data_IF_667026014087
#
_entry.id   IF_667026014087
#
_cell.length_a   1.000
_cell.length_b   1.000
_cell.length_c   1.000
_cell.angle_alpha   90.00
_cell.angle_beta   90.00
_cell.angle_gamma   90.00
#
_symmetry.space_group_name_H-M   'P 1'
#
loop_
_entity.id
_entity.type
_entity.pdbx_description
1 polymer ?
#
# COMPACT_ATOMS: atom_id res chain seq x y z
N UNK A 1 10.68 -3.71 -12.91
CA UNK A 1 10.88 -2.46 -12.30
C UNK A 1 9.69 -2.65 -11.34
N UNK A 2 9.92 -2.37 -10.11
CA UNK A 2 8.63 -2.54 -8.20
C UNK A 2 8.58 -1.48 -8.31
N UNK A 3 7.02 -0.81 -8.18
CA UNK A 3 6.58 0.41 -7.60
C UNK A 3 6.63 -0.01 -6.07
N UNK A 4 7.70 0.99 -5.42
CA UNK A 4 7.71 1.91 -4.29
C UNK A 4 8.05 2.88 -3.92
N UNK A 5 6.31 3.44 -3.34
CA UNK A 5 6.06 4.46 -2.91
C UNK A 5 6.16 4.56 -1.04
N UNK A 6 7.14 5.64 -0.38
CA UNK A 6 6.38 5.86 0.94
C UNK A 6 5.92 6.71 1.21
N UNK A 7 5.02 6.84 1.91
CA UNK A 7 4.03 8.02 2.23
C UNK A 7 3.82 8.26 3.81
N UNK A 8 3.18 9.51 3.95
CA UNK A 8 2.55 9.81 5.33
C UNK A 8 0.98 10.17 4.62
N UNK A 9 -0.13 9.46 5.01
CA UNK A 9 -1.45 9.85 5.02
C UNK A 9 -2.02 9.83 6.54
N UNK A 10 -2.75 10.61 6.74
CA UNK A 10 -3.80 10.64 7.66
C UNK A 10 -4.97 9.59 7.03
N UNK A 11 -6.19 9.43 7.73
CA UNK A 11 -7.16 8.65 7.55
C UNK A 11 -8.49 9.16 6.43
N UNK A 12 -8.02 10.60 6.50
CA UNK A 12 -8.96 11.27 5.58
C UNK A 12 -7.93 11.07 4.12
N UNK A 13 -6.89 11.36 4.00
CA UNK A 13 -5.82 10.57 2.67
C UNK A 13 -5.88 9.45 2.21
N UNK A 14 -6.41 8.82 3.30
CA UNK A 14 -6.61 7.44 2.58
C UNK A 14 -7.90 7.19 2.23
N UNK A 15 -9.16 7.60 2.42
CA UNK A 15 -10.34 7.69 2.23
C UNK A 15 -10.67 8.57 1.07
N UNK A 16 -9.95 9.78 0.46
CA UNK A 16 -9.59 10.49 -0.45
C UNK A 16 -9.03 9.68 -1.70
N UNK A 17 -7.93 8.79 -1.31
CA UNK A 17 -6.90 7.52 -2.37
C UNK A 17 -8.07 6.93 -2.57
N UNK A 18 -8.69 5.99 -1.95
CA UNK A 18 -9.69 4.95 -2.43
C UNK A 18 -10.49 5.32 -2.82
N UNK A 19 -11.06 6.74 -2.96
CA UNK A 19 -12.21 7.06 -3.41
C UNK A 19 -12.08 7.33 -4.85
N UNK A 20 -10.46 7.19 -5.33
CA UNK A 20 -10.32 7.74 -6.48
C UNK A 20 -10.05 6.62 -7.00
N UNK A 21 -9.38 5.36 -6.45
CA UNK A 21 -9.25 4.30 -7.24
C UNK A 21 -10.78 3.61 -7.42
N UNK A 22 -11.82 3.35 -6.92
CA UNK A 22 -12.75 3.07 -6.89
C UNK A 22 -13.11 2.65 -8.65
N UNK A 23 -12.66 3.91 -9.08
CA UNK A 23 -12.76 3.47 -10.91
C UNK A 23 -11.88 2.29 -11.38
N UNK A 24 -11.04 2.08 -10.77
CA UNK A 24 -10.15 0.83 -11.30
C UNK A 24 -10.40 -0.41 -10.81
N UNK A 25 -11.86 -0.51 -9.68
CA UNK A 25 -12.79 -1.92 -9.14
C UNK A 25 -12.06 -2.78 -8.59
N UNK A 26 -10.63 -1.99 -7.85
CA UNK A 26 -9.46 -3.11 -7.00
C UNK A 26 -10.42 -4.16 -6.13
N UNK A 27 -9.93 -5.09 -6.06
CA UNK A 27 -10.34 -5.70 -4.44
C UNK A 27 -9.65 -5.60 -3.38
N UNK A 28 -9.83 -5.55 -2.11
CA UNK A 28 -9.80 -4.95 -0.81
C UNK A 28 -9.16 -6.20 -0.02
N UNK A 29 -7.98 -6.89 -0.32
CA UNK A 29 -8.01 -7.87 0.63
C UNK A 29 -7.02 -7.34 1.72
N UNK A 30 -7.09 -8.32 2.79
CA UNK A 30 -5.73 -7.95 4.36
C UNK A 30 -4.92 -8.83 3.84
N UNK A 31 -3.97 -8.91 4.66
CA UNK A 31 -2.97 -9.32 4.76
C UNK A 31 -2.84 -10.67 5.00
N UNK A 32 -3.58 -10.99 5.85
CA UNK A 32 -4.07 -12.56 6.38
C UNK A 32 -5.76 -12.36 5.98
N UNK A 33 -6.01 -13.39 5.38
CA UNK A 33 -7.13 -13.75 4.85
C UNK A 33 -7.70 -15.27 5.26
N UNK A 34 -8.75 -15.87 5.90
CA UNK A 34 -9.54 -17.37 5.68
C UNK A 34 -9.75 -18.15 5.13
N UNK A 35 -9.86 -18.86 4.82
CA UNK A 35 -9.97 -19.71 2.96
C UNK A 35 -11.30 -19.52 2.93
N UNK A 36 -11.47 -19.00 1.56
CA UNK A 36 -12.83 -18.62 1.56
C UNK A 36 -13.47 -16.96 1.02
N UNK A 37 -12.45 -16.11 1.77
CA UNK A 37 -12.69 -14.69 1.91
C UNK A 37 -12.98 -14.15 0.19
N UNK A 38 -13.98 -13.34 0.79
CA UNK A 38 -14.38 -12.77 -0.33
C UNK A 38 -14.40 -11.30 0.00
N UNK A 39 -13.13 -10.73 -0.86
CA UNK A 39 -12.51 -9.22 -0.72
C UNK A 39 -13.63 -8.48 -1.54
N UNK A 40 -14.01 -7.11 -0.50
CA UNK A 40 -14.74 -6.38 -1.57
C UNK A 40 -13.89 -5.44 -2.39
N UNK A 41 -14.59 -4.46 -2.90
CA UNK A 41 -14.00 -3.69 -3.79
C UNK A 41 -13.87 -2.52 -3.21
N UNK A 42 -12.39 -1.72 -3.45
CA UNK A 42 -12.27 -0.78 -3.26
C UNK A 42 -13.35 0.34 -2.80
N UNK A 43 -13.85 1.13 -1.50
CA UNK A 43 -14.37 2.21 -2.03
C UNK A 43 -13.60 3.03 -0.79
N UNK A 44 -14.49 4.67 -1.11
CA UNK A 44 -14.01 5.95 -0.35
C UNK A 44 -14.40 5.44 0.96
N UNK A 45 -15.37 4.98 1.10
CA UNK A 45 -16.12 4.55 2.34
C UNK A 45 -15.76 3.49 3.10
N UNK A 46 -14.80 2.95 2.50
CA UNK A 46 -14.56 1.64 3.22
C UNK A 46 -13.38 1.81 4.28
N UNK A 47 -13.75 1.37 5.75
CA UNK A 47 -13.18 1.96 6.76
C UNK A 47 -12.02 0.60 6.91
N UNK A 48 -10.50 1.21 6.80
CA UNK A 48 -9.20 0.44 7.22
C UNK A 48 -9.22 0.17 8.50
N UNK A 49 -9.40 -1.17 8.81
CA UNK A 49 -8.76 -1.27 10.66
C UNK A 49 -7.74 -2.42 10.18
N UNK A 50 -7.28 -2.97 9.59
CA UNK A 50 -5.66 -3.73 9.43
C UNK A 50 -4.62 -2.53 9.58
N UNK A 51 -3.52 -2.90 9.67
CA UNK A 51 -1.98 -1.94 9.41
C UNK A 51 -2.14 -2.13 8.04
N UNK A 52 -2.46 -3.23 7.23
CA UNK A 52 -2.13 -3.44 5.85
C UNK A 52 -3.22 -4.30 4.71
N UNK A 53 -2.71 -3.72 3.77
CA UNK A 53 -4.06 -4.26 2.82
C UNK A 53 -3.09 -4.75 1.27
N UNK A 54 -3.60 -5.49 1.01
CA UNK A 54 -3.63 -5.73 -1.13
C UNK A 54 -4.47 -4.94 -1.31
N UNK A 55 -4.08 -4.10 -2.79
CA UNK A 55 -5.30 -3.96 -3.63
C UNK A 55 -4.90 -4.79 -4.86
N UNK A 56 -6.14 -5.70 -5.48
CA UNK A 56 -5.62 -6.44 -6.44
C UNK A 56 -6.16 -6.21 -7.69
N UNK A 57 -5.83 -6.22 -8.77
CA UNK A 57 -6.08 -5.84 -10.25
C UNK A 57 -6.50 -6.77 -10.81
N UNK A 58 -6.62 -8.29 -10.57
CA UNK A 58 -7.01 -9.72 -11.62
C UNK A 58 -6.81 -10.90 -10.39
N UNK A 59 -6.39 -11.69 -10.82
CA UNK A 59 -7.07 -13.27 -10.10
C UNK A 59 -5.79 -13.47 -9.05
N UNK A 60 -6.08 -13.63 -7.62
CA UNK A 60 -4.94 -13.50 -6.46
C UNK A 60 -4.61 -14.98 -6.27
N UNK A 61 -3.20 -15.22 -6.04
CA UNK A 61 -2.25 -16.24 -5.86
C UNK A 61 -2.13 -16.32 -4.43
N UNK A 62 -2.61 -17.33 -3.72
CA UNK A 62 -1.78 -17.06 -1.81
C UNK A 62 -1.58 -18.89 -1.50
N UNK A 63 -1.08 -19.04 -0.75
CA UNK A 63 -0.62 -19.63 -0.21
C UNK A 63 -1.09 -20.11 1.53
N UNK A 64 -1.19 -20.84 2.10
CA UNK A 64 -1.80 -21.50 3.58
C UNK A 64 -0.55 -21.03 4.46
N UNK A 65 -0.91 -20.75 5.25
CA UNK A 65 0.09 -21.13 6.50
C UNK A 65 0.18 -21.59 6.95
N UNK A 66 1.28 -23.09 7.47
CA UNK A 66 1.40 -23.94 7.83
C UNK A 66 1.74 -23.46 9.37
N UNK A 67 2.15 -23.14 9.87
CA UNK A 67 2.99 -23.21 11.78
C UNK A 67 2.60 -21.56 12.22
N UNK A 68 2.61 -21.38 13.51
CA UNK A 68 2.74 -20.34 14.14
C UNK A 68 0.92 -19.59 14.81
N UNK A 69 0.78 -18.57 15.22
CA UNK A 69 -0.10 -17.96 15.46
C UNK A 69 -0.95 -17.87 14.68
N UNK A 70 -0.88 -17.41 13.43
CA UNK A 70 -1.54 -17.30 11.82
C UNK A 70 -1.83 -18.82 10.95
N UNK A 71 -1.67 -19.61 11.53
CA UNK A 71 -1.49 -21.22 11.04
C UNK A 71 -3.03 -21.20 10.40
N UNK A 72 -3.40 -21.54 9.29
CA UNK A 72 -4.95 -22.03 8.77
C UNK A 72 -5.22 -20.96 7.60
N UNK A 73 -4.61 -19.53 8.19
CA UNK A 73 -4.88 -18.42 7.08
C UNK A 73 -4.46 -18.50 6.30
N UNK A 74 -4.59 -17.59 5.09
CA UNK A 74 -4.08 -17.83 3.55
C UNK A 74 -3.19 -16.77 3.66
N UNK A 75 -1.84 -16.34 3.44
CA UNK A 75 -0.85 -15.18 2.55
C UNK A 75 -1.19 -15.10 1.22
N UNK A 76 -1.12 -13.70 0.94
CA UNK A 76 -1.18 -13.43 -0.74
C UNK A 76 0.34 -13.47 -1.17
N UNK A 77 0.59 -14.53 -2.33
CA UNK A 77 1.82 -14.31 -3.15
C UNK A 77 1.85 -12.90 -3.93
N UNK A 78 2.60 -11.89 -2.97
CA UNK A 78 2.99 -10.45 -3.93
C UNK A 78 3.67 -10.46 -5.40
N UNK A 79 4.32 -11.07 -5.53
CA UNK A 79 5.27 -11.75 -6.58
C UNK A 79 4.23 -12.37 -7.99
N UNK A 80 3.74 -13.56 -7.37
CA UNK A 80 2.89 -14.38 -8.34
C UNK A 80 1.73 -13.01 -8.90
N UNK A 81 0.91 -12.67 -7.94
CA UNK A 81 -0.11 -11.73 -8.27
C UNK A 81 -0.14 -10.04 -8.51
N UNK A 82 -1.30 -9.96 -9.31
CA UNK A 82 -1.44 -8.74 -9.89
C UNK A 82 -1.42 -7.85 -8.52
N UNK A 83 -1.05 -7.52 -7.60
CA UNK A 83 -1.76 -6.48 -6.36
C UNK A 83 -0.42 -5.74 -6.17
N UNK A 84 -1.24 -5.09 -5.48
CA UNK A 84 -0.41 -3.46 -4.74
C UNK A 84 -0.84 -3.29 -2.84
N UNK A 85 0.68 -3.90 -2.51
CA UNK A 85 0.99 -3.63 -1.26
C UNK A 85 0.28 -2.57 -0.56
N UNK A 86 -0.21 -2.42 0.64
CA UNK A 86 -0.02 -1.24 1.05
C UNK A 86 -0.29 -0.93 2.09
N UNK A 87 0.93 -0.52 3.04
CA UNK A 87 0.96 -0.97 4.37
C UNK A 87 0.49 1.11 5.25
N UNK A 88 -0.60 0.97 5.58
CA UNK A 88 -0.57 2.23 6.67
C UNK A 88 0.13 2.80 7.26
N UNK A 89 -0.12 4.47 7.43
CA UNK A 89 0.18 5.20 7.74
C UNK A 89 -0.37 5.47 9.38
N UNK A 90 0.56 4.74 10.55
CA UNK A 90 0.01 4.94 11.84
C UNK A 90 0.33 5.24 12.78
N UNK A 91 -0.39 6.01 14.05
CA UNK A 91 0.80 6.72 15.03
C UNK A 91 1.18 5.67 16.08
N UNK A 92 2.68 5.59 16.10
CA UNK A 92 3.03 5.16 17.31
C UNK A 92 2.29 5.21 18.84
N UNK A 93 3.12 5.24 19.86
CA UNK A 93 3.27 4.92 21.10
C UNK A 93 3.09 6.24 21.62
N UNK A 94 3.86 6.80 21.32
CA UNK A 94 4.39 8.54 21.20
C UNK A 94 3.52 9.67 20.39
N UNK A 95 2.36 8.68 19.85
CA UNK A 95 1.54 9.94 18.79
C UNK A 95 2.03 9.89 17.30
N UNK A 96 3.39 9.98 17.51
CA UNK A 96 4.44 10.42 15.93
C UNK A 96 3.72 9.05 14.51
N UNK A 97 3.61 10.01 13.54
CA UNK A 97 2.90 9.66 12.47
C UNK A 97 4.27 8.30 11.73
N UNK A 98 3.91 7.09 11.88
CA UNK A 98 4.76 6.18 11.31
C UNK A 98 4.65 6.13 9.79
N UNK A 99 5.36 6.03 8.60
CA UNK A 99 5.71 6.45 7.04
C UNK A 99 4.89 4.81 6.73
N UNK A 100 3.75 5.08 5.47
CA UNK A 100 3.18 3.60 4.88
C UNK A 100 4.11 3.55 3.90
N UNK A 101 3.44 2.70 3.28
CA UNK A 101 4.44 1.95 1.95
C UNK A 101 3.43 1.69 0.56
N UNK A 102 3.27 2.05 -0.12
CA UNK A 102 2.84 0.60 -1.68
C UNK A 102 3.99 0.36 -2.16
N UNK A 103 3.98 -0.70 -2.04
CA UNK A 103 4.72 -1.69 -3.10
C UNK A 103 4.05 -2.93 -3.88
N UNK A 104 4.78 -3.10 -5.58
CA UNK A 104 4.32 -3.84 -6.03
C UNK A 104 4.86 -4.55 -7.03
N UNK A 105 4.92 -5.74 -7.10
CA UNK A 105 6.00 -6.82 -8.60
C UNK A 105 5.50 -6.25 -9.60
N UNK A 106 5.93 -5.46 -10.47
CA UNK A 106 5.35 -5.04 -11.68
C UNK A 106 5.92 -6.00 -13.12
N UNK A 107 7.03 -6.43 -12.49
CA UNK A 107 7.73 -7.50 -13.67
C UNK A 107 7.13 -8.92 -13.43
N UNK A 108 7.82 -10.00 -14.45
CA UNK A 108 6.82 -10.97 -14.12
C UNK A 108 8.48 -11.83 -13.93
N UNK A 109 8.63 -12.36 -12.73
CA UNK A 109 9.86 -13.51 -12.28
C UNK A 109 9.01 -14.70 -12.43
N UNK A 110 10.94 -15.31 -13.17
CA UNK A 110 10.85 -16.96 -13.70
C UNK A 110 9.67 -17.31 -14.87
N UNK A 111 8.94 -18.88 -15.19
CA UNK A 111 8.36 -18.93 -15.76
C UNK A 111 7.49 -18.21 -16.49
N UNK A 112 6.66 -17.32 -15.61
CA UNK A 112 6.22 -16.07 -15.83
C UNK A 112 6.27 -15.62 -16.95
N UNK A 113 7.53 -15.07 -17.13
CA UNK A 113 7.62 -13.99 -18.23
C UNK A 113 7.71 -15.06 -20.08
N UNK A 114 7.07 -16.04 -19.37
CA UNK A 114 6.42 -16.84 -20.90
C UNK A 114 5.22 -17.15 -20.85
N UNK A 115 4.49 -16.35 -20.08
CA UNK A 115 3.36 -16.41 -19.98
C UNK A 115 2.38 -15.52 -20.75
N UNK A 116 2.89 -14.16 -20.95
CA UNK A 116 2.62 -13.44 -21.03
C UNK A 116 2.25 -11.74 -20.22
N UNK A 117 3.65 -11.79 -19.13
CA UNK A 117 3.51 -10.52 -18.32
C UNK A 117 2.56 -10.71 -17.05
N UNK A 118 2.52 -8.99 -16.09
CA UNK A 118 1.45 -9.06 -15.87
C UNK A 118 0.09 -8.26 -16.32
N UNK A 119 -0.78 -8.63 -15.97
CA UNK A 119 -2.56 -7.98 -16.44
C UNK A 119 -2.03 -6.47 -16.44
N UNK A 120 -2.75 -5.83 -17.95
CA UNK A 120 -2.59 -4.31 -18.60
C UNK A 120 -3.14 -3.59 -17.27
N UNK A 121 -4.52 -4.43 -17.01
CA UNK A 121 -5.44 -3.71 -15.46
C UNK A 121 -4.78 -3.50 -14.25
N UNK A 122 -3.65 -4.26 -14.19
CA UNK A 122 -2.89 -3.87 -12.60
C UNK A 122 -1.79 -2.78 -13.01
N UNK A 123 -1.12 -3.09 -14.18
CA UNK A 123 -0.11 -2.06 -14.77
C UNK A 123 -0.69 -0.25 -15.00
N UNK A 124 -1.88 -0.85 -15.07
CA UNK A 124 -2.60 0.72 -15.43
C UNK A 124 -3.07 1.41 -14.09
N UNK A 125 -3.41 0.44 -12.78
CA UNK A 125 -3.35 0.81 -11.35
C UNK A 125 -2.36 1.18 -10.72
N UNK A 126 -1.29 0.36 -10.66
CA UNK A 126 0.05 0.80 -10.46
C UNK A 126 0.15 2.48 -11.03
N UNK A 127 0.82 2.50 -12.57
CA UNK A 127 0.64 3.95 -12.89
C UNK A 127 -0.42 4.96 -12.61
N UNK A 128 -1.82 4.94 -12.20
CA UNK A 128 -2.40 5.80 -11.78
C UNK A 128 -2.49 6.13 -10.31
N UNK A 129 -2.24 5.26 -9.25
CA UNK A 129 -1.67 5.17 -8.12
C UNK A 129 -0.09 6.54 -7.96
N UNK A 130 0.87 5.86 -8.77
CA UNK A 130 2.11 6.45 -9.12
C UNK A 130 1.35 8.27 -9.43
N UNK A 131 0.55 8.54 -10.45
CA UNK A 131 0.66 9.90 -11.00
C UNK A 131 -0.50 10.59 -9.97
N UNK A 132 -1.42 9.47 -8.99
CA UNK A 132 -2.17 10.54 -8.28
C UNK A 132 -1.19 11.26 -6.70
N UNK A 133 -0.21 10.02 -6.29
CA UNK A 133 0.68 10.53 -5.05
C UNK A 133 1.05 11.61 -5.82
N UNK A 134 1.98 11.41 -6.93
CA UNK A 134 2.61 12.56 -7.38
C UNK A 134 2.16 14.08 -7.79
N UNK A 135 0.85 13.83 -7.66
CA UNK A 135 -0.08 15.22 -7.98
C UNK A 135 -0.26 15.80 -6.97
N UNK A 136 -0.93 15.17 -5.53
CA UNK A 136 -1.38 15.93 -4.64
C UNK A 136 -0.64 15.55 -3.78
N UNK A 137 0.23 15.19 -3.11
CA UNK A 137 1.29 14.72 -2.32
C UNK A 137 2.41 15.79 -2.52
N UNK A 138 3.03 16.11 -1.28
CA UNK A 138 4.23 17.05 -1.22
C UNK A 138 5.40 16.37 -0.96
N UNK A 139 6.56 16.27 -1.69
CA UNK A 139 7.72 15.35 -1.11
C UNK A 139 8.21 16.06 0.37
N UNK A 140 9.05 15.11 1.01
CA UNK A 140 9.73 15.48 1.90
C UNK A 140 11.21 16.15 1.25
N UNK A 141 11.80 16.73 2.50
CA UNK A 141 13.11 16.56 2.29
C UNK A 141 13.98 15.37 2.50
N UNK A 142 14.89 14.87 1.70
CA UNK A 142 15.26 13.48 1.87
C UNK A 142 16.03 12.90 2.87
N UNK A 143 15.59 11.86 3.27
CA UNK A 143 16.27 11.27 4.52
C UNK A 143 16.69 9.98 4.17
N UNK A 144 18.38 10.14 4.60
CA UNK A 144 18.98 8.85 4.17
C UNK A 144 18.83 8.32 2.85
N UNK A 145 18.41 9.59 1.65
CA UNK A 145 18.11 9.28 0.36
C UNK A 145 16.98 8.98 0.26
N UNK A 146 16.03 8.67 0.89
CA UNK A 146 14.96 8.27 0.82
C UNK A 146 13.62 9.46 0.57
N UNK A 147 13.01 9.45 -0.38
CA UNK A 147 11.79 10.46 -0.57
C UNK A 147 10.40 10.20 0.27
N UNK A 148 10.07 10.72 0.88
CA UNK A 148 8.85 10.88 0.84
C UNK A 148 7.46 11.53 0.70
N UNK A 149 6.41 10.93 0.63
CA UNK A 149 4.93 11.94 -0.24
C UNK A 149 4.07 11.86 1.45
N UNK A 150 3.92 12.85 1.45
CA UNK A 150 3.17 13.82 2.54
C UNK A 150 2.04 13.93 1.81
N UNK A 151 0.91 13.40 2.18
CA UNK A 151 -0.85 13.25 2.34
C UNK A 151 -1.26 15.00 2.52
N UNK A 152 -2.03 15.61 1.70
CA UNK A 152 -2.43 16.69 2.70
C UNK A 152 -2.92 17.14 4.12
N UNK A 153 -4.09 16.33 4.10
CA UNK A 153 -4.60 16.05 5.42
C UNK A 153 -3.41 15.76 6.13
N UNK A 154 -2.77 14.78 6.01
CA UNK A 154 -0.88 14.31 7.01
C UNK A 154 -0.14 15.59 7.24
N UNK A 155 -0.26 16.80 6.06
CA UNK A 155 0.35 17.74 6.40
C UNK A 155 0.13 18.83 7.16
N UNK A 156 -1.25 19.05 7.42
CA UNK A 156 -1.72 19.73 8.52
C UNK A 156 -2.16 19.02 9.99
N UNK A 157 -1.95 18.14 10.14
CA UNK A 157 -1.79 17.49 11.13
C UNK A 157 -1.47 17.63 12.46
N UNK A 158 0.00 18.28 11.85
CA UNK A 158 1.27 19.13 12.77
C UNK A 158 1.97 18.17 14.15
N UNK A 159 1.71 16.62 13.34
CA UNK A 159 2.38 15.79 14.40
C UNK A 159 3.80 15.29 13.89
N UNK A 160 4.83 15.05 14.65
CA UNK A 160 5.53 14.81 14.00
C UNK A 160 5.52 13.03 13.08
N UNK A 161 6.46 13.33 11.94
CA UNK A 161 6.82 12.24 10.68
C UNK A 161 7.68 11.40 11.14
N UNK A 162 7.32 10.05 10.96
CA UNK A 162 8.49 9.20 11.20
C UNK A 162 8.91 7.99 10.19
N UNK A 163 10.24 7.20 10.15
CA UNK A 163 10.29 6.40 9.30
C UNK A 163 9.55 5.00 9.77
N UNK A 164 9.10 4.16 9.16
CA UNK A 164 8.66 3.46 9.84
C UNK A 164 9.63 2.36 10.64
N UNK A 165 9.68 1.66 11.51
CA UNK A 165 10.87 1.25 12.18
C UNK A 165 11.58 1.53 13.63
N UNK A 166 12.09 1.15 14.29
CA UNK A 166 12.32 1.13 16.06
C UNK A 166 13.84 2.05 15.48
N UNK A 167 13.57 3.27 15.64
CA UNK A 167 14.64 4.59 15.79
C UNK A 167 13.82 5.60 14.58
N UNK A 168 13.72 4.77 13.66
CA UNK A 168 13.03 5.70 12.26
C UNK A 168 13.38 7.12 12.57
N UNK A 169 13.99 7.98 11.58
CA UNK A 169 14.23 9.22 11.61
C UNK A 169 12.80 10.08 11.41
N UNK A 170 13.58 11.68 11.90
CA UNK A 170 12.15 12.71 11.75
C UNK A 170 12.45 12.88 10.35
N UNK A 171 10.97 13.28 9.65
CA UNK A 171 10.85 13.18 8.12
C UNK A 171 10.25 14.78 8.24
N UNK A 172 11.02 15.89 8.10
CA UNK A 172 10.43 17.19 7.50
C UNK A 172 9.78 17.43 6.27
N UNK A 173 8.53 17.90 6.06
CA UNK A 173 8.13 18.12 4.55
C UNK A 173 8.64 18.89 3.98
N UNK A 174 9.16 18.93 2.54
CA UNK A 174 9.58 19.56 2.03
C UNK A 174 9.06 21.50 2.06
N UNK A 175 9.45 22.57 2.29
CA UNK A 175 8.99 24.08 2.30
C UNK A 175 9.10 24.46 0.84
#
# INVERSE_FOLDING_TARGET
>A
MALQIRVFMAPDDERDLLRRLERLQLELWPVLSEPGYAAPLVCGETELIDPAYYLAAGDVIGYPIRRGPDRGNWKIDEVASPVIFFSRSLPDEDGELRSGSFWAETETAGDNSRLGGKPARFLKAVRELQELIKSRFRKSSPVKGSVYFVGPAAARLGIALREEGRKGERVQVYR
#
